data_IF_048465580238
#
_entry.id   IF_048465580238
#
_cell.length_a   1.000
_cell.length_b   1.000
_cell.length_c   1.000
_cell.angle_alpha   90.00
_cell.angle_beta   90.00
_cell.angle_gamma   90.00
#
_symmetry.space_group_name_H-M   'P 1'
#
loop_
_entity.id
_entity.type
_entity.pdbx_description
1 polymer ?
#
# COMPACT_ATOMS: atom_id res chain seq x y z
N UNK A 1 7.64 23.87 13.22
CA UNK A 1 7.14 22.89 13.32
C UNK A 1 5.84 23.53 14.47
N UNK A 2 4.46 23.93 14.01
CA UNK A 2 3.93 24.20 15.22
C UNK A 2 2.81 22.61 15.68
N UNK A 3 3.06 22.11 16.58
CA UNK A 3 1.99 20.68 17.52
C UNK A 3 1.30 21.49 18.31
N UNK A 4 -0.08 21.07 17.84
CA UNK A 4 -1.30 21.42 18.82
C UNK A 4 -1.07 20.43 19.78
N UNK A 5 -0.59 20.83 21.11
CA UNK A 5 -0.58 19.93 22.26
C UNK A 5 -2.38 19.73 22.82
N UNK A 6 -2.44 18.36 21.94
CA UNK A 6 -3.90 18.47 22.72
C UNK A 6 -3.77 17.98 24.42
N UNK A 7 -4.08 18.54 25.38
CA UNK A 7 -3.72 18.19 26.59
C UNK A 7 -5.43 17.99 27.32
N UNK A 8 -5.17 16.58 28.04
CA UNK A 8 -6.40 15.70 28.30
C UNK A 8 -6.61 16.27 29.20
N UNK A 9 -8.40 17.31 29.26
CA UNK A 9 -8.73 17.84 30.85
C UNK A 9 -8.79 17.45 31.72
N UNK A 10 -9.69 15.79 31.32
CA UNK A 10 -10.43 14.91 32.08
C UNK A 10 -9.93 13.86 32.67
N UNK A 11 -7.89 14.28 32.86
CA UNK A 11 -7.20 12.58 32.79
C UNK A 11 -7.33 12.32 34.55
N UNK A 12 -7.44 13.28 34.93
CA UNK A 12 -7.86 13.41 36.67
C UNK A 12 -9.15 13.09 36.91
N UNK A 13 -10.54 13.07 36.22
CA UNK A 13 -11.30 12.76 36.37
C UNK A 13 -12.15 11.53 36.14
N UNK A 14 -11.52 10.78 35.48
CA UNK A 14 -11.70 9.58 34.85
C UNK A 14 -11.35 8.19 35.44
N UNK A 15 -11.89 7.35 35.87
CA UNK A 15 -11.57 5.82 36.74
C UNK A 15 -10.42 5.45 35.66
N UNK A 16 -9.61 4.64 36.36
CA UNK A 16 -8.16 4.10 35.99
C UNK A 16 -8.78 2.88 35.44
N UNK A 17 -10.15 1.97 35.01
CA UNK A 17 -10.09 1.21 33.96
C UNK A 17 -10.97 2.01 32.81
N UNK A 18 -10.97 3.18 32.83
CA UNK A 18 -11.09 4.26 31.50
C UNK A 18 -10.59 4.39 30.27
N UNK A 19 -10.64 3.28 29.42
CA UNK A 19 -10.25 3.07 27.68
C UNK A 19 -10.49 4.56 27.27
N UNK A 20 -9.44 4.82 26.36
CA UNK A 20 -9.68 6.06 25.66
C UNK A 20 -10.33 5.56 24.41
N UNK A 21 -11.19 6.38 23.75
CA UNK A 21 -11.16 6.32 22.16
C UNK A 21 -11.22 6.65 21.40
N UNK A 22 -9.48 7.20 22.26
CA UNK A 22 -8.98 7.71 20.94
C UNK A 22 -7.42 6.98 20.22
N UNK A 23 -7.94 6.65 19.33
CA UNK A 23 -6.85 5.94 18.62
C UNK A 23 -6.04 7.14 18.07
N UNK A 24 -4.49 7.19 17.76
CA UNK A 24 -3.92 7.50 16.69
C UNK A 24 -3.16 6.99 15.33
N UNK A 25 -3.32 8.28 14.41
CA UNK A 25 -3.05 7.14 13.20
C UNK A 25 -2.27 8.55 12.35
N UNK A 26 -1.22 7.86 11.68
CA UNK A 26 -0.25 8.99 11.11
C UNK A 26 -0.11 8.10 9.64
N UNK A 27 0.00 8.91 8.72
CA UNK A 27 0.92 8.70 7.58
C UNK A 27 1.70 9.26 6.86
N UNK A 28 2.46 8.75 6.19
CA UNK A 28 3.56 9.77 5.52
C UNK A 28 3.83 8.76 4.24
N UNK A 29 3.67 9.18 2.56
CA UNK A 29 3.56 8.90 1.76
C UNK A 29 4.67 9.61 0.81
N UNK A 30 5.40 9.10 -0.23
CA UNK A 30 5.87 9.60 -1.45
C UNK A 30 5.89 8.79 -3.00
N UNK A 31 5.86 9.69 -3.50
CA UNK A 31 5.43 8.91 -5.15
C UNK A 31 6.21 9.36 -6.15
N UNK A 32 7.21 9.06 -6.69
CA UNK A 32 7.60 9.52 -7.97
C UNK A 32 7.57 9.06 -9.14
N UNK A 33 7.46 9.52 -10.15
CA UNK A 33 7.23 9.16 -11.44
C UNK A 33 8.35 9.10 -12.57
N UNK A 34 8.68 8.34 -13.22
CA UNK A 34 10.20 8.44 -13.75
C UNK A 34 9.45 8.15 -15.30
N UNK A 35 10.10 9.18 -16.48
CA UNK A 35 10.04 9.10 -17.79
C UNK A 35 11.40 8.92 -18.72
N UNK A 36 11.49 7.52 -18.36
CA UNK A 36 13.41 6.91 -18.96
C UNK A 36 13.63 7.32 -20.19
N UNK A 37 12.44 7.11 -21.20
CA UNK A 37 12.44 7.50 -22.34
C UNK A 37 11.22 7.52 -23.19
N UNK A 38 10.76 7.97 -24.23
CA UNK A 38 9.45 7.94 -24.79
C UNK A 38 8.80 6.71 -24.93
N UNK A 39 9.49 5.64 -24.15
CA UNK A 39 9.13 4.02 -24.54
C UNK A 39 8.74 3.36 -22.94
N UNK A 40 9.91 3.81 -22.01
CA UNK A 40 9.98 3.89 -20.79
C UNK A 40 9.26 3.99 -19.55
N UNK A 41 8.41 4.19 -18.71
CA UNK A 41 7.96 4.80 -17.74
C UNK A 41 8.04 4.22 -16.60
N UNK A 42 8.40 4.61 -15.39
CA UNK A 42 8.47 4.03 -14.14
C UNK A 42 7.84 4.80 -13.16
N UNK A 43 7.13 4.38 -11.81
CA UNK A 43 6.58 4.75 -10.70
C UNK A 43 7.08 3.92 -9.76
N UNK A 44 7.66 5.00 -8.46
CA UNK A 44 8.05 4.56 -7.07
C UNK A 44 7.04 4.79 -6.36
N UNK A 45 6.47 4.12 -5.28
CA UNK A 45 6.04 4.68 -4.60
C UNK A 45 6.21 3.72 -2.83
N UNK A 46 6.53 4.69 -2.04
CA UNK A 46 6.89 4.22 -0.68
C UNK A 46 6.05 4.96 0.27
N UNK A 47 5.68 4.24 1.22
CA UNK A 47 4.57 4.55 2.46
C UNK A 47 4.89 4.16 3.91
N UNK A 48 4.27 5.04 5.11
CA UNK A 48 4.44 4.37 6.21
C UNK A 48 3.46 4.37 6.97
N UNK A 49 2.65 3.91 7.22
CA UNK A 49 1.50 3.94 8.09
C UNK A 49 1.39 3.50 9.51
N UNK A 50 1.20 4.16 10.42
CA UNK A 50 1.00 4.08 11.66
C UNK A 50 0.01 3.65 12.26
N UNK A 51 -0.58 2.59 13.20
CA UNK A 51 -1.93 3.20 13.90
C UNK A 51 -1.71 2.46 15.42
N UNK A 52 -2.09 3.13 16.22
CA UNK A 52 -2.13 3.22 17.73
C UNK A 52 -3.50 3.17 18.25
N UNK A 53 -3.33 1.74 19.10
CA UNK A 53 -4.79 1.52 19.60
C UNK A 53 -5.11 2.14 20.96
N UNK A 54 -6.04 2.72 21.33
CA UNK A 54 -6.09 3.58 22.52
C UNK A 54 -5.69 2.77 23.93
N UNK A 55 -4.87 3.38 24.80
CA UNK A 55 -4.06 3.10 26.04
C UNK A 55 -5.09 3.00 27.13
N UNK A 56 -5.13 1.83 28.21
CA UNK A 56 -6.04 1.90 29.60
C UNK A 56 -4.92 2.91 30.11
N UNK A 57 -5.22 3.36 31.27
CA UNK A 57 -4.26 4.36 32.39
C UNK A 57 -3.56 3.89 33.01
N UNK A 58 -4.08 2.01 33.65
CA UNK A 58 -3.44 1.40 34.41
C UNK A 58 -1.87 0.92 33.90
N UNK A 59 -1.88 0.91 32.19
CA UNK A 59 -0.74 0.06 32.34
C UNK A 59 0.42 0.80 31.59
N UNK A 60 1.47 1.35 32.20
CA UNK A 60 3.00 2.08 31.84
C UNK A 60 3.50 1.32 30.41
N UNK A 61 2.60 0.49 29.70
CA UNK A 61 3.24 0.27 28.23
C UNK A 61 3.23 1.22 27.54
N UNK A 62 4.23 1.36 26.74
CA UNK A 62 4.18 1.84 25.16
C UNK A 62 2.60 1.79 24.42
N UNK A 63 1.78 2.14 24.09
CA UNK A 63 0.75 1.73 23.44
C UNK A 63 0.79 1.16 22.13
N UNK A 64 -0.48 -0.15 22.32
CA UNK A 64 -0.23 -1.04 21.25
C UNK A 64 0.23 -0.46 19.76
N UNK A 65 1.06 -0.36 19.47
CA UNK A 65 1.19 0.50 17.82
C UNK A 65 1.47 -0.74 16.76
N UNK A 66 0.91 -0.71 15.87
CA UNK A 66 1.23 -1.12 14.58
C UNK A 66 1.71 -0.45 13.79
N UNK A 67 2.78 -0.68 12.66
CA UNK A 67 3.34 0.32 11.67
C UNK A 67 3.64 -0.58 10.42
N UNK A 68 2.88 0.36 9.39
CA UNK A 68 2.52 -0.68 8.30
C UNK A 68 3.59 0.24 7.21
N UNK A 69 4.81 -0.68 6.41
CA UNK A 69 5.70 0.05 5.81
C UNK A 69 5.26 -0.79 4.20
N UNK A 70 5.59 0.49 3.51
CA UNK A 70 4.96 -0.46 1.62
C UNK A 70 5.85 0.02 0.92
N UNK A 71 6.01 -0.46 -0.23
CA UNK A 71 7.21 -0.14 -1.21
C UNK A 71 6.23 -0.49 -2.53
N UNK A 72 5.97 0.20 -3.44
CA UNK A 72 5.85 -0.28 -5.04
C UNK A 72 6.31 0.10 -6.20
N UNK A 73 7.38 -0.70 -7.10
CA UNK A 73 8.09 -0.36 -8.31
C UNK A 73 7.14 -0.76 -9.53
N UNK A 74 6.34 0.20 -10.40
CA UNK A 74 5.29 -0.42 -11.45
C UNK A 74 6.19 0.50 -12.29
N UNK A 75 6.49 -0.17 -13.51
CA UNK A 75 6.93 -0.27 -15.17
C UNK A 75 6.23 -0.20 -16.39
N UNK A 76 6.35 0.99 -16.90
CA UNK A 76 5.38 0.38 -18.28
C UNK A 76 6.16 0.61 -19.35
N UNK A 77 6.03 0.29 -20.39
CA UNK A 77 7.17 -0.07 -21.82
C UNK A 77 6.04 0.01 -23.22
N UNK A 78 5.98 0.83 -23.52
CA UNK A 78 5.43 1.15 -25.47
C UNK A 78 6.37 -0.04 -26.01
N UNK A 79 5.75 -0.94 -26.27
CA UNK A 79 6.62 -1.37 -27.81
C UNK A 79 5.82 -1.10 -28.51
N UNK A 80 5.05 -0.03 -28.94
CA UNK A 80 3.99 0.38 -30.16
C UNK A 80 3.41 1.85 -29.59
N UNK A 81 4.28 3.12 -29.31
CA UNK A 81 3.18 4.10 -29.21
C UNK A 81 1.88 4.33 -29.11
N UNK A 82 1.03 4.32 -27.93
CA UNK A 82 -0.39 4.65 -27.86
C UNK A 82 -1.37 3.05 -28.41
N UNK A 83 -0.43 2.05 -29.01
CA UNK A 83 -1.56 0.85 -29.37
C UNK A 83 -0.67 -0.30 -28.76
N UNK A 84 0.66 -0.39 -27.95
CA UNK A 84 0.79 -1.45 -27.23
C UNK A 84 1.67 -1.33 -26.73
N UNK A 85 1.39 -1.85 -25.09
CA UNK A 85 2.44 -1.55 -23.95
C UNK A 85 2.42 -2.81 -23.28
N UNK A 86 3.56 -3.20 -21.97
CA UNK A 86 3.54 -3.93 -21.31
C UNK A 86 3.61 -2.96 -20.42
N UNK A 87 3.45 -3.76 -18.87
CA UNK A 87 2.71 -3.36 -17.58
C UNK A 87 3.57 -4.44 -16.92
N UNK A 88 4.42 -3.88 -15.96
CA UNK A 88 4.94 -5.12 -14.84
C UNK A 88 5.30 -3.97 -13.56
N UNK A 89 5.01 -4.45 -12.49
CA UNK A 89 5.42 -4.13 -11.04
C UNK A 89 5.85 -5.87 -10.05
N UNK A 90 5.82 -4.44 -8.82
CA UNK A 90 6.36 -5.23 -7.82
C UNK A 90 5.79 -4.41 -6.65
N UNK A 91 5.54 -5.51 -5.66
CA UNK A 91 4.66 -4.20 -4.23
C UNK A 91 5.60 -5.60 -3.25
N UNK A 92 5.60 -4.81 -1.73
CA UNK A 92 5.81 -4.94 -0.33
C UNK A 92 5.27 -4.12 0.58
N UNK A 93 4.77 -4.91 1.45
CA UNK A 93 4.14 -4.72 2.88
C UNK A 93 4.47 -5.35 3.58
N UNK A 94 5.30 -4.54 5.15
CA UNK A 94 5.56 -4.95 6.09
C UNK A 94 5.04 -4.27 7.43
N UNK A 95 4.50 -5.10 7.87
CA UNK A 95 3.54 -4.88 9.08
C UNK A 95 4.95 -5.46 10.52
N UNK A 96 4.61 -4.35 11.38
CA UNK A 96 5.63 -4.45 13.10
C UNK A 96 4.57 -3.96 14.02
N UNK A 97 5.04 -4.74 15.12
CA UNK A 97 4.34 -4.30 16.25
C UNK A 97 3.71 -5.03 16.59
N UNK A 98 2.47 -4.82 16.85
CA UNK A 98 1.03 -5.76 17.76
C UNK A 98 0.58 -7.07 16.50
N UNK A 99 1.00 -7.27 15.47
CA UNK A 99 1.15 -8.27 14.63
C UNK A 99 2.06 -7.59 13.33
N UNK A 100 2.47 -8.79 13.24
CA UNK A 100 4.38 -9.22 12.39
C UNK A 100 3.96 -9.66 11.10
N UNK A 101 3.49 -9.33 9.77
CA UNK A 101 3.08 -9.87 8.46
C UNK A 101 3.85 -9.24 7.47
N UNK A 102 4.28 -9.95 6.66
CA UNK A 102 4.70 -8.88 5.02
C UNK A 102 3.68 -9.73 4.33
N UNK A 103 3.47 -8.51 2.74
CA UNK A 103 2.74 -9.44 1.90
C UNK A 103 3.51 -8.58 0.52
N UNK A 104 4.18 -9.42 -0.51
CA UNK A 104 5.01 -9.20 -1.35
C UNK A 104 4.14 -9.69 -2.42
N UNK A 105 4.20 -8.55 -3.50
CA UNK A 105 3.70 -9.39 -5.15
C UNK A 105 4.07 -8.94 -5.87
N UNK A 106 4.14 -9.85 -7.26
CA UNK A 106 4.29 -9.47 -8.43
C UNK A 106 3.37 -9.37 -9.54
N UNK A 107 3.04 -8.08 -10.67
CA UNK A 107 1.62 -7.94 -11.41
C UNK A 107 2.80 -7.85 -13.01
N UNK A 108 1.98 -8.02 -13.61
CA UNK A 108 2.01 -8.07 -14.89
C UNK A 108 0.80 -7.78 -15.92
N UNK A 109 1.06 -7.12 -16.91
CA UNK A 109 0.23 -7.59 -17.77
C UNK A 109 0.42 -6.55 -19.48
N UNK A 110 -0.19 -6.56 -20.27
CA UNK A 110 -0.32 -6.00 -21.62
C UNK A 110 -1.84 -5.34 -22.08
N UNK A 111 -1.34 -4.29 -22.49
CA UNK A 111 -2.73 -3.62 -23.32
C UNK A 111 -2.36 -3.44 -24.62
N UNK A 112 -3.24 -3.59 -25.19
CA UNK A 112 -3.81 -3.48 -26.56
C UNK A 112 -4.59 -2.24 -27.15
N UNK A 113 -4.25 -1.68 -27.70
CA UNK A 113 -5.31 -0.53 -28.70
C UNK A 113 -5.25 -0.59 -30.00
N UNK A 114 -5.86 -1.51 -30.78
CA UNK A 114 -5.70 -1.39 -32.03
C UNK A 114 -6.38 -0.21 -32.97
N UNK A 115 -7.25 0.20 -32.16
CA UNK A 115 -8.24 1.55 -32.82
C UNK A 115 -8.28 2.21 -31.26
N UNK A 116 -8.77 3.90 -31.73
CA UNK A 116 -8.29 4.73 -30.85
C UNK A 116 -9.97 4.81 -29.50
N UNK A 117 -10.42 4.02 -30.14
CA UNK A 117 -11.50 3.66 -29.22
C UNK A 117 -11.51 2.26 -28.69
N UNK A 118 -10.66 1.11 -28.97
CA UNK A 118 -10.64 0.20 -28.23
C UNK A 118 -9.90 -0.49 -27.69
N UNK A 119 -9.94 -0.48 -26.45
CA UNK A 119 -8.46 -1.34 -25.63
C UNK A 119 -8.98 -3.21 -25.19
N UNK A 120 -8.02 -3.72 -25.32
CA UNK A 120 -8.51 -4.91 -24.64
C UNK A 120 -6.83 -5.07 -23.90
N UNK A 121 -7.35 -5.31 -22.59
CA UNK A 121 -6.00 -5.20 -21.51
C UNK A 121 -5.78 -7.05 -20.80
N UNK A 122 -4.82 -7.78 -20.64
CA UNK A 122 -4.78 -8.37 -19.80
C UNK A 122 -3.74 -8.94 -19.26
N UNK A 123 -3.60 -9.05 -17.66
CA UNK A 123 -2.56 -9.16 -16.71
C UNK A 123 -3.37 -10.53 -15.59
N UNK A 124 -1.97 -10.24 -15.34
CA UNK A 124 -1.33 -11.53 -13.97
C UNK A 124 -1.18 -10.60 -12.16
N UNK A 125 -1.81 -11.34 -11.17
CA UNK A 125 -1.02 -10.75 -10.05
C UNK A 125 -0.46 -12.00 -9.46
N UNK A 126 0.32 -11.90 -8.65
CA UNK A 126 0.69 -13.26 -7.94
C UNK A 126 1.33 -12.23 -6.22
N UNK A 127 0.65 -12.62 -5.52
CA UNK A 127 0.69 -12.23 -3.91
C UNK A 127 1.94 -13.09 -2.93
N UNK A 128 2.00 -13.61 -2.30
CA UNK A 128 2.70 -14.15 -0.69
C UNK A 128 2.43 -13.16 0.31
N UNK A 129 2.10 -14.25 1.37
CA UNK A 129 2.30 -13.85 2.55
C UNK A 129 3.25 -14.21 3.16
N UNK A 130 3.72 -13.65 4.39
CA UNK A 130 5.08 -14.19 5.06
C UNK A 130 4.16 -13.60 6.56
N UNK A 131 4.21 -14.85 7.69
CA UNK A 131 4.24 -14.24 8.65
C UNK A 131 5.20 -15.40 9.65
N UNK A 132 5.75 -14.68 10.41
CA UNK A 132 6.78 -15.09 11.21
C UNK A 132 7.94 -15.94 10.74
N UNK A 133 8.14 -17.02 10.16
CA UNK A 133 9.29 -17.84 9.35
C UNK A 133 8.15 -18.48 7.91
N UNK A 134 7.09 -18.48 7.73
CA UNK A 134 6.09 -18.98 6.82
C UNK A 134 5.62 -18.33 5.31
N UNK A 135 6.32 -18.95 4.78
CA UNK A 135 6.21 -18.07 3.35
C UNK A 135 4.90 -19.09 2.36
N UNK A 136 3.74 -18.49 2.26
CA UNK A 136 2.84 -18.61 1.91
C UNK A 136 2.10 -17.76 0.37
N UNK A 137 1.88 -18.82 -0.76
CA UNK A 137 1.32 -18.02 -2.10
C UNK A 137 -0.19 -18.06 -1.02
N UNK A 138 -0.84 -16.36 -1.44
CA UNK A 138 -1.67 -15.96 -1.01
C UNK A 138 -2.79 -15.71 -1.93
N UNK A 139 -2.60 -15.16 -3.06
CA UNK A 139 -3.50 -14.98 -4.22
C UNK A 139 -2.64 -15.01 -5.33
N UNK A 140 -3.45 -15.80 -6.40
CA UNK A 140 -3.21 -15.69 -7.94
C UNK A 140 -4.67 -15.08 -8.83
N UNK A 141 -4.45 -14.03 -9.32
CA UNK A 141 -5.14 -13.72 -10.10
C UNK A 141 -4.94 -13.16 -11.20
N UNK A 142 -6.13 -13.66 -12.48
CA UNK A 142 -6.09 -13.22 -13.64
C UNK A 142 -7.15 -12.38 -13.99
N UNK A 143 -6.56 -11.33 -15.01
CA UNK A 143 -7.68 -10.43 -15.19
C UNK A 143 -7.36 -10.34 -16.53
N UNK A 144 -9.04 -10.03 -17.33
CA UNK A 144 -9.31 -9.78 -18.59
C UNK A 144 -10.23 -8.66 -19.00
N UNK A 145 -10.07 -7.29 -19.92
CA UNK A 145 -11.03 -6.52 -19.44
C UNK A 145 -10.64 -5.79 -21.16
N UNK A 146 -12.09 -5.75 -21.86
CA UNK A 146 -12.05 -5.28 -23.13
C UNK A 146 -12.76 -4.10 -22.84
N UNK A 147 -12.53 -2.58 -23.05
CA UNK A 147 -13.45 -1.01 -23.35
C UNK A 147 -13.53 -0.63 -24.54
N UNK A 148 -14.81 -0.46 -25.09
CA UNK A 148 -14.58 0.13 -25.95
C UNK A 148 -15.41 1.77 -25.60
N UNK A 149 -15.05 3.05 -26.55
CA UNK A 149 -15.67 4.26 -26.13
C UNK A 149 -16.76 4.71 -27.21
N UNK A 150 -17.76 4.45 -27.72
CA UNK A 150 -18.80 5.50 -27.79
C UNK A 150 -18.35 6.55 -28.68
#
# INVERSE_FOLDING_TARGET
MSSISVVDQLAEERDEDFLSSNSKAKTIAFGTNIQFSKRLRTSINLSSYSFELPESMTAGEEGLKTVYTSLGLNSIYFLVPDKLKIMGGLNGLRATGISEFGNYGINGGVEWKPWKRLSAKAGFSVKANQSDSEFALGTLAVKFSVNYLF
#
